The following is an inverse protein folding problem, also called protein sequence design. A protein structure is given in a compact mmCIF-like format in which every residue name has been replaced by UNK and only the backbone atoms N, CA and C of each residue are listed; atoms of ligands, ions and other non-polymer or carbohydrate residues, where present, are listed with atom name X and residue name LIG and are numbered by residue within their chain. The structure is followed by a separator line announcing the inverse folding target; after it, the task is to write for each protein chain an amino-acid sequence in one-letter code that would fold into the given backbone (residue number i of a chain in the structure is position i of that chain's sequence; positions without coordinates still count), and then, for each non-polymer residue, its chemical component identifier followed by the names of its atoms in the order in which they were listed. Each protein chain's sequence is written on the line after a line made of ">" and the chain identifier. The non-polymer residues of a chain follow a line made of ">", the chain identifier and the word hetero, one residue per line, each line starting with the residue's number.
data_IF_108532372796
#
_entry.id   IF_108532372796
#
_cell.length_a   1.000
_cell.length_b   1.000
_cell.length_c   1.000
_cell.angle_alpha   90.00
_cell.angle_beta   90.00
_cell.angle_gamma   90.00
#
_symmetry.space_group_name_H-M   'P 1'
#
loop_
_entity.id
_entity.type
_entity.pdbx_description
1 polymer ?
#
# COMPACT_ATOMS: atom_id res chain seq x y z
N UNK A 1 7.70 29.74 -26.92
CA UNK A 1 7.94 28.55 -26.54
C UNK A 1 7.43 28.26 -25.31
N UNK A 2 6.14 27.32 -25.19
CA UNK A 2 5.43 26.65 -24.13
C UNK A 2 6.00 25.73 -23.24
N UNK A 3 6.69 26.53 -22.10
CA UNK A 3 7.81 25.46 -21.44
C UNK A 3 6.08 25.23 -20.36
N UNK A 4 6.10 23.83 -20.54
CA UNK A 4 4.84 22.69 -19.55
C UNK A 4 5.75 22.22 -18.11
N UNK A 5 5.16 23.35 -17.45
CA UNK A 5 5.26 22.94 -16.00
C UNK A 5 4.51 21.35 -15.65
N UNK A 6 6.18 20.10 -15.66
CA UNK A 6 5.83 19.26 -14.97
C UNK A 6 5.57 19.44 -13.60
N UNK A 7 3.77 19.07 -13.49
CA UNK A 7 3.33 18.96 -12.09
C UNK A 7 4.07 17.88 -11.55
N UNK A 8 4.99 18.03 -10.92
CA UNK A 8 5.52 17.30 -9.99
C UNK A 8 3.92 16.67 -9.00
N UNK A 9 3.93 15.05 -8.82
CA UNK A 9 2.91 14.80 -7.66
C UNK A 9 2.73 15.88 -6.08
N UNK A 10 2.40 16.85 -5.90
CA UNK A 10 2.17 17.08 -4.85
C UNK A 10 1.32 16.48 -3.85
N UNK A 11 1.82 15.78 -3.29
CA UNK A 11 0.90 15.12 -2.11
C UNK A 11 -0.19 15.87 -1.59
N UNK A 12 -1.15 15.43 -1.40
CA UNK A 12 -1.85 16.67 -0.74
C UNK A 12 -1.40 16.45 0.81
N UNK A 13 -1.14 17.43 1.36
CA UNK A 13 -0.93 17.97 2.96
C UNK A 13 -1.99 16.80 3.63
N UNK A 14 -3.24 17.61 3.18
CA UNK A 14 -4.86 17.32 3.71
C UNK A 14 -4.72 15.39 3.23
N UNK A 15 -4.44 14.66 2.73
CA UNK A 15 -4.63 13.10 2.46
C UNK A 15 -4.00 12.67 3.42
N UNK A 16 -2.73 12.99 3.50
CA UNK A 16 -1.54 12.79 4.11
C UNK A 16 -1.50 12.56 5.45
N UNK A 17 -2.52 13.29 6.05
CA UNK A 17 -2.70 13.36 7.44
C UNK A 17 -4.09 12.57 7.65
N UNK A 18 -5.06 12.77 7.22
CA UNK A 18 -6.13 11.58 7.16
C UNK A 18 -5.79 9.68 6.95
N UNK A 19 -5.07 9.62 6.12
CA UNK A 19 -4.43 8.29 5.86
C UNK A 19 -3.66 8.12 7.98
N UNK A 20 -2.81 8.96 7.83
CA UNK A 20 -2.09 8.99 9.71
C UNK A 20 -3.46 8.61 10.26
N UNK A 21 -4.76 9.15 10.77
CA UNK A 21 -5.27 9.34 11.59
C UNK A 21 -6.36 8.02 11.20
N UNK A 22 -6.20 7.08 9.53
CA UNK A 22 -6.99 6.04 9.93
C UNK A 22 -6.43 5.11 9.93
N UNK A 23 -5.01 4.90 9.95
CA UNK A 23 -3.99 4.08 10.14
C UNK A 23 -3.61 3.76 11.98
N UNK A 24 -3.91 5.17 12.00
CA UNK A 24 -3.72 5.19 14.16
C UNK A 24 -1.99 4.60 14.20
N UNK A 25 -2.12 3.73 14.74
CA UNK A 25 -1.05 3.01 15.22
C UNK A 25 -0.37 1.73 14.26
N UNK A 26 -0.86 1.38 12.82
CA UNK A 26 -0.54 0.70 11.75
C UNK A 26 0.63 1.16 11.72
N UNK A 27 1.46 0.61 10.87
CA UNK A 27 2.50 0.97 9.82
C UNK A 27 1.87 1.28 8.39
N UNK A 28 2.52 2.31 7.50
CA UNK A 28 2.21 2.63 6.66
C UNK A 28 2.90 1.60 5.62
N UNK A 29 2.18 1.71 4.40
CA UNK A 29 2.52 0.33 3.21
C UNK A 29 4.39 0.53 2.97
N UNK A 30 5.03 1.42 2.99
CA UNK A 30 6.23 1.50 3.11
C UNK A 30 7.06 0.99 4.14
N UNK A 31 6.51 1.22 5.01
CA UNK A 31 6.78 0.70 6.33
C UNK A 31 7.23 -1.35 6.42
N UNK A 32 5.88 -1.80 5.79
CA UNK A 32 5.58 -2.77 5.51
C UNK A 32 6.66 -3.66 4.53
N UNK A 33 7.12 -2.29 2.86
CA UNK A 33 7.68 -2.78 2.34
C UNK A 33 9.18 -3.07 2.86
N UNK A 34 9.46 -2.17 3.18
CA UNK A 34 10.83 -1.73 4.02
C UNK A 34 10.82 -3.38 5.17
N UNK A 35 10.56 -3.92 5.78
CA UNK A 35 10.48 -5.08 6.68
C UNK A 35 10.50 -5.84 5.69
N UNK A 36 9.60 -6.10 4.57
CA UNK A 36 9.57 -7.37 3.62
C UNK A 36 10.86 -7.71 3.00
N UNK A 37 11.53 -6.66 2.46
CA UNK A 37 12.46 -6.62 1.50
C UNK A 37 14.09 -6.76 2.80
N UNK A 38 13.67 -6.66 3.97
CA UNK A 38 14.62 -6.95 5.05
C UNK A 38 15.10 -8.41 5.07
N UNK A 39 13.35 -8.98 5.22
CA UNK A 39 13.50 -10.70 5.81
C UNK A 39 13.78 -11.12 4.37
N UNK A 40 13.29 -10.77 2.82
CA UNK A 40 13.71 -10.87 1.78
C UNK A 40 15.03 -11.28 1.35
N UNK A 41 16.20 -10.41 1.76
CA UNK A 41 17.40 -10.50 1.83
C UNK A 41 17.86 -11.31 2.82
N UNK A 42 17.46 -11.41 3.63
CA UNK A 42 17.88 -12.81 4.85
C UNK A 42 17.47 -14.22 4.40
N UNK A 43 16.59 -13.97 3.83
CA UNK A 43 15.78 -15.66 2.99
C UNK A 43 16.79 -15.96 1.88
N UNK A 44 17.01 -14.85 1.11
CA UNK A 44 18.17 -14.90 -0.30
C UNK A 44 20.00 -15.47 0.77
N UNK A 45 19.81 -15.21 1.81
CA UNK A 45 21.05 -15.15 2.20
C UNK A 45 21.61 -16.84 2.84
N UNK A 46 20.28 -16.60 3.62
CA UNK A 46 19.60 -18.22 4.23
C UNK A 46 20.05 -19.43 3.27
N UNK A 47 19.39 -19.21 1.91
CA UNK A 47 19.21 -19.82 0.88
C UNK A 47 20.74 -20.34 0.26
N UNK A 48 21.32 -19.37 0.08
CA UNK A 48 23.07 -19.41 -0.21
C UNK A 48 23.65 -20.14 0.53
N UNK A 49 23.73 -20.18 1.99
CA UNK A 49 24.18 -21.13 3.16
C UNK A 49 23.95 -22.35 3.40
N UNK A 50 22.75 -22.37 2.81
CA UNK A 50 22.28 -24.04 2.46
C UNK A 50 22.91 -24.64 1.29
N UNK A 51 22.54 -23.85 0.33
CA UNK A 51 23.33 -24.65 -1.23
C UNK A 51 24.58 -24.92 -1.02
N UNK A 52 25.49 -24.04 -0.13
CA UNK A 52 26.79 -24.72 0.43
C UNK A 52 26.76 -25.52 1.63
N UNK A 53 25.93 -26.05 2.41
CA UNK A 53 26.34 -27.08 3.21
C UNK A 53 25.98 -28.50 2.86
N UNK A 54 26.30 -29.34 3.27
CA UNK A 54 26.01 -30.50 3.16
C UNK A 54 24.93 -30.97 3.39
N UNK A 55 23.92 -31.35 2.39
CA UNK A 55 22.65 -32.04 2.86
C UNK A 55 22.44 -32.73 3.77
N UNK A 56 23.26 -34.05 4.51
CA UNK A 56 23.58 -34.53 5.69
C UNK A 56 23.46 -33.82 6.75
N UNK A 57 23.86 -32.95 6.68
CA UNK A 57 24.30 -32.12 8.27
C UNK A 57 23.01 -31.32 8.66
N UNK A 58 22.89 -31.36 10.25
CA UNK A 58 22.09 -31.00 10.47
C UNK A 58 21.63 -29.74 10.71
N UNK A 59 22.90 -28.64 10.21
CA UNK A 59 22.92 -27.63 9.91
C UNK A 59 21.77 -26.99 8.74
N UNK A 60 21.94 -27.90 7.56
CA UNK A 60 21.46 -27.98 6.42
C UNK A 60 19.59 -28.70 6.52
N UNK A 61 18.97 -28.68 7.72
CA UNK A 61 18.10 -29.15 8.12
C UNK A 61 17.47 -27.83 8.82
N UNK A 62 18.15 -27.33 9.92
CA UNK A 62 18.15 -25.84 10.41
C UNK A 62 17.70 -24.86 9.08
N UNK A 63 19.10 -24.98 8.44
CA UNK A 63 18.52 -23.94 7.13
C UNK A 63 17.34 -24.34 6.85
N UNK A 64 16.51 -25.14 5.97
CA UNK A 64 15.42 -25.88 5.81
C UNK A 64 14.15 -25.20 6.31
N UNK A 65 14.38 -25.20 7.59
CA UNK A 65 13.07 -25.04 8.51
C UNK A 65 13.34 -23.11 8.38
N UNK A 66 14.42 -22.82 8.44
CA UNK A 66 14.81 -21.39 8.34
C UNK A 66 14.05 -20.65 7.22
N UNK A 67 14.73 -21.16 5.77
CA UNK A 67 14.27 -20.96 4.89
C UNK A 67 13.01 -20.86 4.72
N UNK A 68 11.75 -21.91 5.35
CA UNK A 68 10.30 -22.50 5.66
C UNK A 68 9.32 -21.07 6.05
N UNK A 69 10.54 -20.60 7.22
CA UNK A 69 9.70 -19.70 8.24
C UNK A 69 9.30 -18.60 7.61
N UNK A 70 10.79 -17.84 6.70
CA UNK A 70 11.13 -16.50 6.56
C UNK A 70 10.42 -16.28 5.20
N UNK A 71 10.08 -17.72 4.44
CA UNK A 71 9.09 -17.13 3.09
C UNK A 71 7.54 -17.15 3.37
N UNK A 72 7.52 -17.63 4.53
CA UNK A 72 6.03 -17.61 5.44
C UNK A 72 6.04 -16.23 5.47
N UNK A 73 7.11 -15.25 6.59
CA UNK A 73 7.11 -13.92 6.93
C UNK A 73 7.03 -12.89 5.79
N UNK A 74 7.91 -13.36 4.62
CA UNK A 74 7.68 -12.43 3.46
C UNK A 74 6.24 -12.52 2.82
N UNK A 75 5.70 -13.48 3.10
CA UNK A 75 4.48 -13.57 2.55
C UNK A 75 3.27 -12.67 3.30
N UNK A 76 3.43 -12.95 4.40
CA UNK A 76 2.32 -12.07 5.43
C UNK A 76 2.73 -10.70 5.03
N UNK A 77 3.91 -10.53 5.06
CA UNK A 77 4.25 -8.84 5.10
C UNK A 77 4.13 -8.32 3.74
N UNK A 78 3.94 -9.08 2.32
CA UNK A 78 3.90 -8.20 1.26
C UNK A 78 2.04 -8.79 0.95
N UNK A 79 1.42 -9.92 2.25
CA UNK A 79 -0.11 -9.20 1.94
C UNK A 79 -0.24 -7.85 3.01
N UNK A 80 0.22 -7.71 4.33
CA UNK A 80 0.45 -6.28 4.54
C UNK A 80 0.33 -5.02 4.09
N UNK A 81 1.45 -5.17 3.21
CA UNK A 81 1.76 -4.20 2.56
C UNK A 81 0.88 -3.98 1.39
N UNK A 82 -0.32 -5.06 0.88
CA UNK A 82 -1.12 -4.68 0.27
C UNK A 82 -2.19 -4.05 0.36
N UNK A 83 -2.39 -4.41 1.47
CA UNK A 83 -3.80 -4.29 1.91
C UNK A 83 -3.53 -3.00 2.59
N UNK A 84 -2.60 -2.48 3.03
CA UNK A 84 -2.55 -0.89 3.75
C UNK A 84 -2.52 -0.37 2.28
N UNK A 85 -2.01 -0.49 1.23
CA UNK A 85 -1.80 0.22 0.23
C UNK A 85 -2.87 0.37 -0.58
N UNK A 86 -3.65 -0.66 -0.16
CA UNK A 86 -5.05 -0.33 -1.47
C UNK A 86 -5.82 0.74 -0.11
N UNK A 87 -6.25 0.23 1.25
CA UNK A 87 -6.41 1.54 2.17
C UNK A 87 -6.40 2.94 2.26
N UNK A 88 -5.02 3.01 1.61
CA UNK A 88 -4.48 4.46 1.53
C UNK A 88 -4.65 5.00 0.28
N UNK A 89 -4.71 4.33 -1.00
CA UNK A 89 -4.97 4.57 -2.14
C UNK A 89 -6.90 4.76 -2.30
N UNK A 90 -7.08 4.37 -1.60
CA UNK A 90 -8.46 4.16 -1.32
C UNK A 90 -9.09 5.74 -0.80
N UNK A 91 -8.12 6.01 0.39
CA UNK A 91 -8.62 7.12 1.21
C UNK A 91 -7.73 8.27 0.06
N UNK A 92 -6.96 8.44 -0.48
CA UNK A 92 -6.44 8.94 -1.64
C UNK A 92 -7.44 9.54 -2.74
N UNK A 93 -7.93 8.22 -3.14
CA UNK A 93 -8.61 8.84 -4.24
C UNK A 93 -10.28 9.23 -3.92
N UNK A 94 -10.79 9.05 -2.06
CA UNK A 94 -11.83 9.98 -2.24
C UNK A 94 -11.94 11.20 -1.92
N UNK A 95 -11.16 11.89 -1.62
CA UNK A 95 -9.99 12.88 -0.93
C UNK A 95 -9.90 13.80 -2.54
N UNK A 96 -9.32 13.01 -3.66
CA UNK A 96 -9.25 14.19 -4.68
C UNK A 96 -10.05 13.73 -5.72
N UNK A 97 -11.94 13.31 -5.35
CA UNK A 97 -12.50 13.52 -5.90
C UNK A 97 -12.73 15.06 -6.03
N UNK A 98 -13.14 15.60 -6.89
CA UNK A 98 -14.02 16.97 -7.19
C UNK A 98 -15.18 16.48 -6.69
N UNK A 99 -15.77 17.68 -5.62
CA UNK A 99 -16.72 17.82 -5.76
C UNK A 99 -17.78 18.18 -7.11
N UNK A 100 -17.73 18.05 -8.22
CA UNK A 100 -18.54 18.33 -8.85
C UNK A 100 -19.62 17.35 -8.94
N UNK A 101 -20.63 17.75 -7.81
CA UNK A 101 -22.18 17.51 -7.65
C UNK A 101 -22.54 19.16 -7.94
N UNK A 102 -22.73 19.98 -8.39
CA UNK A 102 -23.22 21.19 -8.50
C UNK A 102 -25.02 20.15 -9.04
N UNK A 103 -25.74 20.02 -7.69
CA UNK A 103 -26.79 19.59 -8.16
C UNK A 103 -27.77 21.45 -7.89
N UNK A 104 -27.42 22.04 -8.81
CA UNK A 104 -28.03 23.25 -9.34
C UNK A 104 -28.82 22.99 -10.39
N UNK A 105 -29.68 22.61 -10.21
CA UNK A 105 -30.95 23.10 -11.25
C UNK A 105 -32.18 22.28 -10.58
N UNK A 106 -32.44 23.67 -9.18
CA UNK A 106 -33.66 23.69 -9.23
C UNK A 106 -35.35 23.34 -10.45
N UNK A 107 -35.89 22.42 -9.85
CA UNK A 107 -37.07 22.34 -10.46
C UNK A 107 -38.24 23.44 -9.84
N UNK A 108 -38.15 24.22 -10.30
CA UNK A 108 -39.11 25.53 -10.50
C UNK A 108 -40.41 24.70 -10.88
N UNK A 109 -40.91 23.79 -10.48
CA UNK A 109 -42.57 23.68 -11.44
C UNK A 109 -43.14 24.99 -10.87
N UNK A 110 -43.08 25.99 -11.75
CA UNK A 110 -43.69 27.20 -11.85
C UNK A 110 -44.82 26.62 -12.61
N UNK A 111 -45.98 26.67 -11.87
CA UNK A 111 -47.65 27.10 -12.18
C UNK A 111 -48.01 27.08 -13.99
N UNK A 112 -48.77 26.31 -14.04
CA UNK A 112 -49.41 25.70 -15.28
C UNK A 112 -50.63 25.72 -14.40
N UNK A 113 -51.91 26.52 -13.96
CA UNK A 113 -53.06 26.50 -13.58
C UNK A 113 -53.77 26.42 -14.93
N UNK A 114 -54.19 25.01 -15.85
CA UNK A 114 -55.25 24.93 -17.02
C UNK A 114 -56.72 25.09 -15.86
N UNK A 115 -57.77 25.74 -16.31
CA UNK A 115 -58.77 26.64 -15.89
C UNK A 115 -60.14 25.41 -16.14
#
# INVERSE_FOLDING_TARGET
>A
MSSGESREGQSDPQGEQVIEEFLGEQPRADHWRSLKETLAERLRDAVVARDEADPDDLQFLALEKKIRDLREQVRVLAEEEAITRFVEDSVRATLTRPRNFQLGDEFDLDDEGYG
#
